data_IF_725578700104
#
_entry.id   IF_725578700104
#
_cell.length_a   1.000
_cell.length_b   1.000
_cell.length_c   1.000
_cell.angle_alpha   90.00
_cell.angle_beta   90.00
_cell.angle_gamma   90.00
#
_symmetry.space_group_name_H-M   'P 1'
#
loop_
_entity.id
_entity.type
_entity.pdbx_description
1 polymer ?
#
# COMPACT_ATOMS: atom_id res chain seq x y z
N UNK A 1 -34.39 -5.05 -12.12
CA UNK A 1 -32.58 -4.91 -11.63
C UNK A 1 -33.18 -3.09 -11.03
N UNK A 2 -33.24 -2.73 -10.26
CA UNK A 2 -33.12 -1.28 -9.09
C UNK A 2 -31.83 -0.85 -8.81
N UNK A 3 -30.86 -1.44 -9.45
CA UNK A 3 -29.26 -0.37 -9.03
C UNK A 3 -29.06 0.59 -9.53
N UNK A 4 -29.25 1.91 -9.33
CA UNK A 4 -28.91 3.00 -10.41
C UNK A 4 -27.44 2.73 -10.87
N UNK A 5 -26.14 1.80 -10.26
CA UNK A 5 -25.07 1.70 -10.84
C UNK A 5 -24.73 0.19 -11.30
N UNK A 6 -23.69 -0.26 -12.07
CA UNK A 6 -23.00 -1.08 -12.28
C UNK A 6 -22.08 -1.38 -11.30
N UNK A 7 -22.92 -2.32 -10.34
CA UNK A 7 -21.53 -3.11 -9.51
C UNK A 7 -20.88 -4.32 -9.45
N UNK A 8 -19.63 -3.89 -9.12
CA UNK A 8 -18.89 -4.88 -9.96
C UNK A 8 -18.94 -6.15 -8.29
N UNK A 9 -19.19 -7.17 -8.53
CA UNK A 9 -19.21 -8.20 -7.70
C UNK A 9 -17.69 -8.18 -7.22
N UNK A 10 -17.70 -8.41 -6.17
CA UNK A 10 -16.55 -8.87 -5.09
C UNK A 10 -16.67 -10.51 -4.72
N UNK A 11 -16.26 -11.68 -5.07
CA UNK A 11 -16.81 -12.50 -4.28
C UNK A 11 -16.20 -12.55 -2.55
N UNK A 12 -16.16 -13.14 -1.38
CA UNK A 12 -15.76 -13.55 -0.16
C UNK A 12 -14.61 -14.30 -0.33
N UNK A 13 -13.58 -13.84 -0.72
CA UNK A 13 -11.78 -14.65 -1.09
C UNK A 13 -11.60 -16.02 0.12
N UNK A 14 -11.24 -16.59 -0.02
CA UNK A 14 -10.49 -17.51 1.19
C UNK A 14 -9.80 -17.01 1.89
N UNK A 15 -9.11 -16.03 1.68
CA UNK A 15 -8.14 -15.13 2.45
C UNK A 15 -9.01 -14.56 3.58
N UNK A 16 -9.01 -14.31 4.98
CA UNK A 16 -9.27 -13.36 5.86
C UNK A 16 -8.47 -13.36 6.44
N UNK A 17 -8.60 -11.87 6.37
CA UNK A 17 -7.78 -10.45 7.25
C UNK A 17 -8.33 -9.98 8.46
N UNK A 18 -7.28 -10.17 9.69
CA UNK A 18 -7.89 -9.45 11.23
C UNK A 18 -6.63 -9.04 11.41
N UNK A 19 -7.10 -8.56 12.80
CA UNK A 19 -5.78 -7.31 13.53
C UNK A 19 -4.79 -8.65 14.11
N UNK A 20 -5.00 -9.52 13.73
CA UNK A 20 -3.48 -10.35 13.73
C UNK A 20 -2.73 -11.00 12.88
N UNK A 21 -3.22 -10.72 11.49
CA UNK A 21 -2.54 -10.98 10.00
C UNK A 21 -1.39 -9.68 9.62
N UNK A 22 -0.13 -9.97 9.72
CA UNK A 22 1.05 -9.20 9.37
C UNK A 22 0.90 -9.50 7.82
N UNK A 23 0.69 -7.79 7.62
CA UNK A 23 0.52 -7.48 6.24
C UNK A 23 1.37 -6.41 5.85
N UNK A 24 2.00 -6.94 4.68
CA UNK A 24 2.64 -6.40 3.68
C UNK A 24 2.41 -5.53 2.73
N UNK A 25 2.39 -3.85 2.13
CA UNK A 25 2.13 -3.96 1.28
C UNK A 25 2.74 -2.70 0.57
N UNK A 26 3.37 -3.14 -1.42
CA UNK A 26 3.91 -2.49 -1.69
C UNK A 26 2.91 -1.94 -3.16
N UNK A 27 3.36 -0.48 -3.58
CA UNK A 27 2.65 -0.21 -4.56
C UNK A 27 2.78 0.91 -4.66
N UNK A 28 1.99 1.55 -5.75
CA UNK A 28 1.28 2.76 -6.02
C UNK A 28 0.55 3.41 -4.91
N UNK A 29 0.62 5.04 -5.08
CA UNK A 29 0.04 5.97 -4.01
C UNK A 29 -1.11 5.53 -2.84
N UNK A 30 -2.20 4.47 -4.33
CA UNK A 30 -3.11 3.56 -3.44
C UNK A 30 -3.15 3.33 -2.75
N UNK A 31 -1.90 2.37 -2.45
CA UNK A 31 -1.39 1.49 -1.76
C UNK A 31 -1.21 2.09 -0.04
N UNK A 32 -0.55 3.55 -0.22
CA UNK A 32 -0.92 4.38 0.86
C UNK A 32 -2.00 4.56 1.63
N UNK A 33 -2.78 4.85 1.00
CA UNK A 33 -4.23 5.34 1.26
C UNK A 33 -5.21 3.90 1.75
N UNK A 34 -4.76 2.94 1.56
CA UNK A 34 -5.83 1.84 2.01
C UNK A 34 -4.78 1.28 3.35
N UNK A 35 -3.37 1.01 3.17
CA UNK A 35 -2.46 0.99 4.06
C UNK A 35 -2.68 2.02 5.81
N UNK A 36 -2.88 3.00 5.31
CA UNK A 36 -3.23 4.10 5.83
C UNK A 36 -4.15 4.41 6.92
N UNK A 37 -5.59 3.94 6.15
CA UNK A 37 -6.79 3.37 6.76
C UNK A 37 -6.25 2.17 7.73
N UNK A 38 -6.11 1.15 7.52
CA UNK A 38 -5.31 0.13 7.92
C UNK A 38 -5.21 0.18 8.95
N UNK A 39 -3.65 1.20 9.05
CA UNK A 39 -3.06 1.35 10.31
C UNK A 39 -3.72 2.70 10.92
N UNK A 40 -4.85 3.06 10.80
CA UNK A 40 -5.63 4.23 11.59
C UNK A 40 -6.68 3.00 12.38
N UNK A 41 -6.84 1.82 12.26
CA UNK A 41 -7.90 0.81 12.11
C UNK A 41 -7.45 -0.18 13.36
N UNK A 42 -5.60 -0.02 13.56
CA UNK A 42 -4.78 -0.69 14.42
C UNK A 42 -3.73 -1.93 13.91
N UNK A 43 -4.15 -2.49 12.84
CA UNK A 43 -3.87 -3.30 11.98
C UNK A 43 -2.10 -3.55 11.65
N UNK A 44 -1.56 -4.59 11.74
CA UNK A 44 -0.21 -5.15 11.30
C UNK A 44 -0.05 -4.66 10.35
N UNK A 45 0.37 -3.40 9.96
CA UNK A 45 0.70 -3.10 8.49
C UNK A 45 2.00 -2.40 8.27
N UNK A 46 3.36 -2.96 7.71
CA UNK A 46 3.97 -2.24 6.93
C UNK A 46 3.99 -1.45 5.05
N UNK A 47 4.05 -0.39 5.13
CA UNK A 47 3.44 -0.26 3.82
C UNK A 47 4.89 0.41 2.92
N UNK A 48 5.17 0.27 2.16
CA UNK A 48 6.14 0.92 1.09
C UNK A 48 7.52 0.83 1.18
N UNK A 49 8.19 -0.13 1.94
CA UNK A 49 9.34 -0.22 2.59
C UNK A 49 10.43 0.53 1.80
N UNK A 50 10.20 0.60 0.48
CA UNK A 50 11.23 1.52 -0.42
C UNK A 50 10.66 2.83 -0.81
N UNK A 51 9.32 3.00 -0.23
CA UNK A 51 8.67 4.12 -1.10
C UNK A 51 7.72 3.93 -2.05
N UNK A 52 6.74 4.76 -2.59
CA UNK A 52 5.45 5.04 -3.83
C UNK A 52 6.54 3.84 -5.03
N UNK A 53 6.18 2.60 -5.25
CA UNK A 53 6.97 2.18 -6.23
C UNK A 53 6.09 1.10 -6.96
N UNK A 54 5.30 1.35 -8.51
CA UNK A 54 4.09 0.99 -8.89
C UNK A 54 4.48 0.32 -10.29
N UNK A 55 5.73 0.16 -10.88
CA UNK A 55 5.77 -0.77 -11.64
C UNK A 55 6.33 -1.92 -11.34
N UNK A 56 6.00 -3.50 -12.46
CA UNK A 56 6.24 -4.79 -11.64
C UNK A 56 7.32 -5.07 -11.39
N UNK A 57 8.37 -4.48 -12.47
CA UNK A 57 10.34 -4.64 -11.79
C UNK A 57 10.54 -4.19 -10.66
N UNK A 58 10.66 -2.83 -10.58
CA UNK A 58 10.92 -2.04 -9.87
C UNK A 58 10.20 -2.66 -8.32
N UNK A 59 8.72 -3.51 -8.11
CA UNK A 59 8.35 -4.34 -7.19
C UNK A 59 9.08 -5.28 -7.00
N UNK A 60 9.20 -5.99 -7.59
CA UNK A 60 10.00 -7.27 -7.93
C UNK A 60 10.94 -7.40 -7.45
N UNK A 61 11.79 -6.42 -7.66
CA UNK A 61 13.67 -6.15 -7.23
C UNK A 61 13.31 -5.49 -5.59
N UNK A 62 12.40 -4.83 -5.30
CA UNK A 62 12.36 -4.39 -3.88
C UNK A 62 11.57 -5.46 -3.07
N UNK A 63 11.52 -6.36 -3.04
CA UNK A 63 10.72 -7.91 -2.87
C UNK A 63 12.21 -8.95 -2.76
N UNK A 64 13.16 -8.73 -3.49
CA UNK A 64 14.49 -9.51 -3.58
C UNK A 64 15.51 -8.92 -2.74
N UNK A 65 15.37 -7.44 -2.82
CA UNK A 65 15.97 -6.83 -1.51
C UNK A 65 15.84 -7.25 -0.10
N UNK A 66 14.44 -6.79 -0.04
CA UNK A 66 13.95 -7.89 1.61
C UNK A 66 14.11 -9.23 1.62
N UNK A 67 14.06 -9.94 0.83
CA UNK A 67 14.18 -11.51 0.94
C UNK A 67 15.84 -11.69 1.41
N UNK A 68 16.43 -11.22 0.34
CA UNK A 68 17.96 -11.08 0.61
C UNK A 68 18.98 -10.10 1.73
N UNK A 69 18.14 -9.38 2.42
CA UNK A 69 17.73 -8.70 3.47
C UNK A 69 19.24 -7.51 3.06
N UNK A 70 19.41 -7.09 2.00
CA UNK A 70 20.69 -6.74 1.51
C UNK A 70 20.82 -4.97 1.96
N UNK A 71 22.09 -5.44 2.73
CA UNK A 71 22.79 -4.03 2.90
C UNK A 71 23.41 -2.39 2.00
N UNK A 72 22.53 -2.15 1.85
CA UNK A 72 22.99 -0.39 0.92
C UNK A 72 24.25 -0.13 1.65
N UNK A 73 25.08 0.53 0.64
CA UNK A 73 26.71 1.35 1.64
C UNK A 73 26.62 2.72 0.68
N UNK A 74 27.87 3.61 1.07
CA UNK A 74 28.32 4.59 0.10
C UNK A 74 28.48 4.27 -1.55
N UNK A 75 28.35 3.21 -1.98
CA UNK A 75 29.03 2.55 -3.02
C UNK A 75 27.73 2.88 -4.09
N UNK A 76 26.36 2.33 -3.27
CA UNK A 76 24.72 2.39 -3.70
C UNK A 76 24.44 3.81 -4.32
N UNK A 77 24.90 4.73 -3.53
CA UNK A 77 24.27 5.92 -3.50
C UNK A 77 24.98 6.38 -4.81
N UNK A 78 24.16 7.51 -5.29
CA UNK A 78 23.72 8.44 -6.36
C UNK A 78 24.10 10.07 -5.94
N UNK A 79 24.46 11.00 -5.87
CA UNK A 79 23.88 12.29 -5.64
C UNK A 79 23.45 13.07 -6.79
N UNK A 80 22.49 13.61 -6.52
CA UNK A 80 21.69 14.82 -7.30
C UNK A 80 21.23 16.00 -6.73
N UNK A 81 21.08 17.20 -7.50
CA UNK A 81 20.11 17.94 -6.61
C UNK A 81 20.07 18.39 -5.15
N UNK A 82 21.17 18.08 -4.25
CA UNK A 82 22.29 18.29 -3.43
C UNK A 82 21.59 17.38 -2.73
N UNK A 83 21.07 16.19 -3.16
CA UNK A 83 20.49 15.09 -2.38
C UNK A 83 21.27 13.66 -2.71
N UNK A 84 21.59 13.01 -1.66
CA UNK A 84 22.11 11.82 -1.51
C UNK A 84 20.85 10.35 -2.46
N UNK A 85 21.15 9.53 -2.38
CA UNK A 85 19.58 8.62 -2.85
C UNK A 85 20.04 7.28 -4.04
N UNK A 86 19.23 6.40 -3.56
CA UNK A 86 19.85 5.19 -4.98
C UNK A 86 17.97 5.70 -5.88
N UNK A 87 18.55 4.36 -6.98
CA UNK A 87 17.63 4.30 -8.05
C UNK A 87 16.68 3.42 -7.82
N UNK A 88 16.96 2.38 -6.41
CA UNK A 88 15.64 1.41 -6.43
C UNK A 88 14.41 1.73 -5.07
N UNK A 89 15.04 3.27 -4.64
CA UNK A 89 14.18 3.95 -3.77
C UNK A 89 13.12 4.86 -3.80
N UNK A 90 12.33 5.24 -3.69
CA UNK A 90 11.32 6.66 -3.82
C UNK A 90 12.16 8.04 -3.50
N UNK A 91 11.92 9.10 -3.69
CA UNK A 91 13.02 9.86 -3.10
C UNK A 91 12.54 10.65 -1.90
N UNK A 92 11.59 10.06 -1.31
CA UNK A 92 11.30 9.87 0.36
C UNK A 92 12.20 9.79 1.14
N UNK A 93 13.43 8.83 0.49
CA UNK A 93 14.47 8.42 1.38
C UNK A 93 15.90 9.02 0.74
N UNK A 94 15.51 10.33 -0.32
CA UNK A 94 16.63 10.95 -0.16
C UNK A 94 17.38 11.81 1.01
N UNK A 95 18.35 12.15 1.12
CA UNK A 95 18.61 12.87 1.83
C UNK A 95 19.78 13.57 1.75
N UNK A 96 19.89 15.10 2.13
CA UNK A 96 21.18 16.08 1.92
C UNK A 96 22.47 15.27 2.65
N UNK A 97 22.28 14.56 3.64
CA UNK A 97 23.01 13.41 4.13
C UNK A 97 23.66 12.61 3.92
N UNK A 98 24.28 11.68 3.56
CA UNK A 98 24.49 10.32 2.82
C UNK A 98 24.41 9.46 3.95
N UNK A 99 24.71 9.61 5.16
CA UNK A 99 25.00 8.51 6.43
C UNK A 99 22.89 8.33 6.84
N UNK A 100 22.69 9.36 7.00
CA UNK A 100 21.12 9.42 7.32
C UNK A 100 20.48 9.11 6.20
N UNK A 101 20.50 9.24 4.57
CA UNK A 101 20.38 8.15 3.16
C UNK A 101 20.21 6.89 3.78
N UNK A 102 21.29 6.15 3.96
CA UNK A 102 21.60 5.00 4.22
C UNK A 102 21.04 4.59 5.45
N UNK A 103 21.41 5.37 6.60
CA UNK A 103 20.55 4.45 7.81
C UNK A 103 18.91 4.68 7.14
N UNK A 104 18.87 5.59 6.87
CA UNK A 104 16.71 5.48 6.60
C UNK A 104 16.64 4.25 5.74
N UNK A 105 17.16 3.95 4.48
CA UNK A 105 17.20 2.83 3.67
C UNK A 105 17.37 1.76 4.32
N UNK A 106 18.71 1.42 5.32
CA UNK A 106 19.09 -0.09 5.43
C UNK A 106 17.84 -0.23 6.97
N UNK A 107 17.17 0.65 7.61
CA UNK A 107 16.36 0.66 8.35
C UNK A 107 15.20 0.26 7.49
N UNK A 108 14.27 0.55 6.70
CA UNK A 108 13.01 0.61 6.05
C UNK A 108 13.66 -0.93 5.31
N UNK A 109 14.71 -1.27 5.25
CA UNK A 109 14.83 -2.81 4.50
C UNK A 109 14.33 -4.06 5.61
N UNK A 110 15.31 -3.43 6.84
CA UNK A 110 15.48 -4.47 7.97
C UNK A 110 13.81 -4.62 8.69
N UNK A 111 13.01 -3.67 8.55
CA UNK A 111 11.74 -3.27 8.82
C UNK A 111 10.97 -4.18 8.30
N UNK A 112 10.94 -4.17 6.72
CA UNK A 112 10.51 -4.78 5.79
C UNK A 112 11.04 -6.45 5.82
N UNK A 113 12.07 -6.46 5.63
CA UNK A 113 12.30 -8.16 6.04
C UNK A 113 11.84 -9.12 7.63
N UNK A 114 12.27 -8.45 8.16
CA UNK A 114 11.47 -8.80 9.08
C UNK A 114 9.67 -9.15 9.44
N UNK A 115 8.75 -7.98 8.50
CA UNK A 115 7.64 -8.03 8.58
C UNK A 115 7.62 -9.33 7.27
N UNK A 116 8.20 -9.03 6.38
CA UNK A 116 8.31 -10.19 5.32
C UNK A 116 7.78 -11.27 5.76
N UNK A 117 9.16 -11.97 6.75
CA UNK A 117 9.56 -13.35 6.97
C UNK A 117 7.94 -14.21 7.63
N UNK A 118 6.95 -12.97 8.41
CA UNK A 118 6.02 -12.91 8.97
C UNK A 118 4.52 -13.10 8.48
N UNK A 119 4.84 -12.23 7.67
CA UNK A 119 3.44 -11.79 6.77
C UNK A 119 2.51 -12.85 6.45
N UNK A 120 1.28 -12.72 6.77
CA UNK A 120 0.25 -13.51 6.28
C UNK A 120 -0.39 -13.18 5.31
N UNK A 121 -0.04 -12.03 4.74
CA UNK A 121 -0.23 -11.51 3.52
C UNK A 121 0.68 -10.36 3.14
N UNK A 122 1.03 -10.50 1.56
CA UNK A 122 1.73 -9.70 0.44
C UNK A 122 0.49 -8.85 -0.68
N UNK A 123 0.02 -7.57 -0.46
CA UNK A 123 -0.49 -6.98 -1.08
C UNK A 123 0.35 -6.32 -2.13
N UNK A 124 0.00 -6.41 -3.73
CA UNK A 124 0.69 -5.95 -4.55
C UNK A 124 -0.18 -4.90 -5.64
N UNK A 125 0.27 -3.55 -5.62
CA UNK A 125 -0.67 -2.30 -6.24
C UNK A 125 0.38 -2.19 -7.00
N UNK A 126 -0.28 -2.77 -8.97
CA UNK A 126 0.44 -2.10 -9.78
C UNK A 126 -0.24 -0.73 -10.10
N UNK A 127 0.39 0.22 -10.78
CA UNK A 127 0.17 1.51 -11.14
C UNK A 127 0.27 1.05 -12.76
N UNK A 128 2.04 0.89 -13.51
CA UNK A 128 1.73 0.84 -14.66
C UNK A 128 2.88 0.03 -15.07
N UNK A 129 2.55 -0.98 -16.18
CA UNK A 129 3.54 -1.82 -16.81
C UNK A 129 4.79 -0.70 -17.54
N UNK A 130 4.49 0.73 -17.79
CA UNK A 130 6.05 1.38 -17.87
C UNK A 130 7.37 1.30 -17.39
N UNK A 131 8.13 1.20 -17.78
CA UNK A 131 9.40 1.40 -16.82
C UNK A 131 10.20 2.46 -17.55
N UNK A 132 10.79 2.58 -16.40
CA UNK A 132 12.12 3.81 -17.26
C UNK A 132 13.69 2.93 -16.79
N UNK A 133 14.44 2.78 -17.70
CA UNK A 133 15.78 2.51 -17.71
C UNK A 133 16.72 3.13 -17.87
N UNK A 134 17.98 2.95 -16.75
CA UNK A 134 18.74 3.98 -17.21
C UNK A 134 19.97 3.72 -18.40
N UNK A 135 20.34 4.34 -19.01
CA UNK A 135 20.64 3.68 -20.10
C UNK A 135 22.42 3.74 -19.94
N UNK A 136 22.86 4.33 -19.23
CA UNK A 136 24.33 4.05 -18.80
C UNK A 136 24.38 2.57 -18.32
N UNK A 137 23.75 2.21 -17.34
CA UNK A 137 23.45 1.10 -16.93
C UNK A 137 22.59 -0.13 -17.06
N UNK A 138 21.70 0.04 -18.07
CA UNK A 138 20.66 -0.62 -18.33
C UNK A 138 19.49 -1.21 -17.31
N UNK A 139 19.99 -0.65 -16.18
CA UNK A 139 18.91 -1.02 -15.34
C UNK A 139 17.88 -0.52 -15.26
N UNK A 140 16.27 -1.00 -14.96
CA UNK A 140 15.25 -0.57 -14.72
C UNK A 140 15.29 0.29 -13.39
N UNK A 141 14.84 1.36 -13.30
CA UNK A 141 15.03 2.10 -12.05
C UNK A 141 13.97 2.41 -11.45
N UNK A 142 13.26 1.99 -9.93
CA UNK A 142 12.44 3.09 -9.23
C UNK A 142 11.63 4.03 -9.57
N UNK A 143 12.81 5.02 -9.13
CA UNK A 143 13.07 6.63 -9.42
C UNK A 143 13.77 7.63 -10.26
N UNK A 144 13.56 8.06 -11.08
CA UNK A 144 14.33 9.01 -11.64
C UNK A 144 14.98 10.23 -10.95
N UNK A 145 14.52 10.45 -9.89
CA UNK A 145 14.81 11.77 -9.21
C UNK A 145 15.08 13.16 -9.53
N UNK A 146 13.91 13.13 -10.36
CA UNK A 146 14.20 14.67 -10.88
C UNK A 146 15.29 15.01 -12.13
N UNK A 147 15.79 13.62 -12.60
CA UNK A 147 16.97 13.47 -13.29
C UNK A 147 16.78 13.89 -14.83
N UNK A 148 17.37 14.62 -15.85
CA UNK A 148 17.00 14.68 -16.82
C UNK A 148 16.61 13.16 -17.51
N UNK A 149 15.23 13.81 -18.79
CA UNK A 149 14.52 12.65 -19.10
C UNK A 149 16.08 11.78 -20.21
N UNK A 150 16.70 12.87 -20.43
CA UNK A 150 17.52 11.77 -21.53
C UNK A 150 18.63 11.00 -20.79
N UNK A 151 18.63 10.76 -19.52
CA UNK A 151 19.50 9.87 -19.05
C UNK A 151 18.76 8.51 -19.34
N UNK A 152 17.27 8.53 -19.19
CA UNK A 152 16.07 7.39 -19.43
C UNK A 152 16.06 6.94 -20.39
N UNK A 153 15.62 5.62 -20.84
CA UNK A 153 14.54 4.99 -21.68
C UNK A 153 13.41 4.64 -21.30
N UNK A 154 12.36 5.32 -21.66
CA UNK A 154 10.95 4.88 -21.25
C UNK A 154 10.45 3.19 -21.90
N UNK A 155 9.84 2.40 -21.77
CA UNK A 155 9.75 1.21 -22.42
C UNK A 155 8.33 0.94 -21.59
N UNK A 156 7.35 -0.09 -22.50
CA UNK A 156 6.15 -0.87 -21.57
C UNK A 156 7.10 -2.52 -21.69
N UNK A 157 6.73 -3.09 -20.73
CA UNK A 157 6.84 -4.22 -20.06
C UNK A 157 5.84 -5.26 -21.49
N UNK A 158 6.49 -6.22 -21.67
CA UNK A 158 5.68 -7.02 -22.27
C UNK A 158 4.93 -8.00 -21.16
N UNK A 159 3.74 -8.58 -21.41
CA UNK A 159 3.02 -9.49 -20.48
C UNK A 159 3.78 -10.62 -20.18
N UNK A 160 4.65 -11.42 -21.10
CA UNK A 160 5.17 -12.58 -20.72
C UNK A 160 6.25 -12.10 -19.87
N UNK A 161 6.92 -10.86 -20.18
CA UNK A 161 8.29 -10.77 -19.11
C UNK A 161 7.48 -10.49 -17.52
N UNK A 162 6.77 -9.96 -17.45
CA UNK A 162 6.16 -9.72 -16.06
C UNK A 162 5.63 -11.04 -15.66
N UNK A 163 4.76 -12.21 -16.58
CA UNK A 163 4.71 -13.45 -15.68
C UNK A 163 5.87 -14.18 -15.34
N UNK A 164 7.10 -13.68 -16.45
CA UNK A 164 8.20 -14.52 -16.13
C UNK A 164 9.13 -14.52 -14.63
N UNK A 165 8.81 -13.34 -14.44
CA UNK A 165 9.90 -12.55 -13.27
C UNK A 165 8.82 -12.87 -12.30
N UNK A 166 7.71 -12.50 -12.19
CA UNK A 166 7.03 -12.48 -10.70
C UNK A 166 6.82 -14.37 -10.85
N UNK A 167 6.90 -15.36 -11.84
CA UNK A 167 6.64 -16.49 -11.58
C UNK A 167 8.30 -16.96 -10.82
N UNK A 168 9.29 -16.59 -11.27
CA UNK A 168 10.62 -16.91 -10.43
C UNK A 168 10.19 -16.36 -8.89
N UNK A 169 9.73 -14.83 -8.81
CA UNK A 169 9.39 -14.18 -7.31
C UNK A 169 8.65 -14.96 -6.56
N UNK A 170 7.63 -15.42 -7.17
CA UNK A 170 6.55 -15.94 -6.16
C UNK A 170 6.80 -17.50 -5.64
N UNK A 171 7.68 -18.28 -6.67
CA UNK A 171 8.91 -18.78 -6.02
C UNK A 171 9.82 -19.09 -4.65
N UNK A 172 10.80 -17.55 -4.92
CA UNK A 172 11.67 -17.41 -3.93
C UNK A 172 10.91 -16.83 -2.46
N UNK A 173 9.36 -16.26 -3.20
CA UNK A 173 8.49 -15.69 -1.73
C UNK A 173 8.00 -16.99 -0.90
N UNK A 174 7.62 -18.09 -1.42
CA UNK A 174 7.08 -19.02 -1.16
C UNK A 174 8.26 -20.00 -0.52
N UNK A 175 9.35 -19.89 -0.57
CA UNK A 175 10.91 -20.63 -0.19
C UNK A 175 11.02 -19.67 0.87
N UNK A 176 10.85 -18.29 1.02
CA UNK A 176 11.73 -17.61 2.16
C UNK A 176 10.59 -17.56 3.49
N UNK A 177 8.76 -17.52 2.89
CA UNK A 177 7.49 -17.67 3.64
C UNK A 177 6.68 -18.68 2.94
N UNK A 178 6.61 -20.10 3.30
CA UNK A 178 5.28 -20.42 3.02
C UNK A 178 4.49 -20.08 2.83
N UNK A 179 3.91 -19.78 4.11
CA UNK A 179 2.60 -19.17 4.30
C UNK A 179 1.82 -17.91 3.80
N UNK A 180 2.45 -16.86 3.10
CA UNK A 180 2.15 -15.49 2.92
C UNK A 180 1.40 -16.13 1.73
N UNK A 181 -0.04 -15.19 2.12
CA UNK A 181 -0.83 -15.09 0.57
C UNK A 181 -0.99 -13.77 -0.53
N UNK A 182 -0.72 -13.67 -1.55
CA UNK A 182 -0.39 -12.89 -2.19
C UNK A 182 -1.54 -12.38 -2.78
N UNK A 183 -2.33 -10.77 -2.76
CA UNK A 183 -3.00 -10.42 -3.57
C UNK A 183 -2.39 -9.08 -4.33
N UNK A 184 -2.61 -9.80 -5.47
CA UNK A 184 -2.72 -8.41 -6.30
C UNK A 184 -3.61 -7.62 -6.90
N UNK A 185 -4.02 -6.42 -7.20
CA UNK A 185 -4.24 -4.95 -7.33
C UNK A 185 -4.19 -4.34 -8.62
N UNK A 186 -4.79 -3.43 -8.71
CA UNK A 186 -4.33 -2.64 -9.95
C UNK A 186 -4.88 -0.64 -9.23
N UNK A 187 -4.37 -0.04 -9.40
CA UNK A 187 -4.31 1.19 -8.69
C UNK A 187 -5.68 1.58 -10.32
N UNK A 188 -6.66 2.35 -8.92
CA UNK A 188 -7.71 3.14 -9.61
C UNK A 188 -6.65 4.56 -10.66
N UNK A 189 -5.49 5.05 -10.09
CA UNK A 189 -5.34 5.98 -10.51
C UNK A 189 -4.42 6.16 -11.78
N UNK A 190 -4.97 7.08 -12.78
CA UNK A 190 -4.55 7.17 -13.81
C UNK A 190 -3.07 7.90 -14.02
N UNK A 191 -2.16 7.04 -15.03
CA UNK A 191 -1.07 7.07 -15.89
C UNK A 191 -1.03 8.50 -16.67
N UNK A 192 -1.50 9.48 -16.37
CA UNK A 192 -2.08 10.39 -17.62
C UNK A 192 -1.05 11.05 -18.44
N UNK A 193 0.38 11.07 -17.95
CA UNK A 193 1.42 11.41 -18.67
C UNK A 193 1.83 10.77 -19.86
N UNK A 194 1.83 9.38 -20.20
CA UNK A 194 1.68 8.77 -21.36
C UNK A 194 0.74 9.19 -22.44
N UNK A 195 -0.68 9.80 -21.85
CA UNK A 195 -1.94 9.55 -22.30
C UNK A 195 -2.86 8.58 -21.98
N UNK A 196 -4.20 8.61 -22.67
CA UNK A 196 -5.31 8.04 -22.33
C UNK A 196 -5.11 6.72 -22.72
N UNK A 197 -4.53 6.32 -23.80
CA UNK A 197 -4.57 5.22 -24.52
C UNK A 197 -3.39 4.79 -23.96
N UNK A 198 -1.95 5.51 -23.94
CA UNK A 198 -1.14 4.41 -23.25
C UNK A 198 -1.69 4.24 -21.91
N UNK A 199 -2.20 4.66 -21.17
CA UNK A 199 -2.94 4.78 -19.75
C UNK A 199 -3.45 3.05 -20.18
N UNK A 200 -4.75 3.15 -20.56
CA UNK A 200 -5.22 1.48 -21.02
C UNK A 200 -4.66 0.87 -21.22
N UNK A 201 -3.52 0.72 -22.23
CA UNK A 201 -2.65 -0.38 -22.67
C UNK A 201 -1.98 -0.68 -21.57
N UNK A 202 -1.35 -0.26 -20.91
CA UNK A 202 -0.74 -0.39 -19.44
C UNK A 202 -1.50 -1.30 -18.38
N UNK A 203 -2.33 -0.88 -18.54
CA UNK A 203 -3.10 -1.20 -17.31
C UNK A 203 -3.97 -2.83 -17.82
N UNK A 204 -4.22 -2.71 -18.77
CA UNK A 204 -3.95 -3.73 -19.98
C UNK A 204 -3.23 -5.01 -19.87
N UNK A 205 -1.70 -4.60 -19.65
CA UNK A 205 -0.63 -5.63 -19.88
C UNK A 205 -0.59 -5.87 -18.38
N UNK A 206 -1.15 -5.13 -17.58
CA UNK A 206 -1.20 -5.82 -15.71
C UNK A 206 -2.20 -6.34 -15.59
N UNK A 207 -3.17 -6.19 -16.35
CA UNK A 207 -4.65 -7.50 -15.99
C UNK A 207 -4.40 -8.71 -16.50
N UNK A 208 -3.64 -8.84 -17.89
CA UNK A 208 -3.21 -10.14 -18.56
C UNK A 208 -2.15 -10.68 -18.21
N UNK A 209 -0.85 -10.49 -17.02
CA UNK A 209 -0.11 -10.37 -16.40
C UNK A 209 -0.80 -11.42 -14.93
N UNK A 210 -1.18 -10.49 -14.18
CA UNK A 210 -1.90 -10.70 -13.09
C UNK A 210 -3.22 -12.14 -13.52
N UNK A 211 -4.14 -12.03 -14.25
CA UNK A 211 -4.88 -13.13 -14.65
C UNK A 211 -4.29 -14.35 -14.82
N UNK A 212 -2.75 -14.79 -15.55
CA UNK A 212 -2.21 -15.17 -15.85
C UNK A 212 -1.45 -16.39 -14.58
N UNK A 213 -0.61 -15.05 -13.71
CA UNK A 213 -0.34 -15.49 -12.38
C UNK A 213 -1.52 -16.17 -11.87
N UNK A 214 -2.54 -15.59 -11.38
CA UNK A 214 -3.48 -16.05 -10.66
C UNK A 214 -3.78 -17.91 -11.27
N UNK A 215 -3.89 -17.99 -12.57
CA UNK A 215 -4.04 -19.53 -13.20
C UNK A 215 -3.06 -20.31 -12.52
N UNK A 216 -2.11 -19.87 -12.69
CA UNK A 216 -0.63 -20.83 -12.14
C UNK A 216 -0.40 -21.03 -11.32
N UNK A 217 -1.34 -19.96 -10.35
CA UNK A 217 0.09 -19.97 -8.89
C UNK A 217 -1.94 -20.47 -7.59
N UNK A 218 -1.96 -21.39 -7.02
CA UNK A 218 -2.89 -21.58 -6.03
C UNK A 218 -2.09 -20.73 -4.75
N UNK A 219 -3.15 -19.72 -4.23
CA UNK A 219 -2.63 -18.71 -3.16
C UNK A 219 -2.67 -17.14 -3.41
N UNK A 220 -2.76 -17.11 -5.06
CA UNK A 220 -2.63 -15.45 -5.26
C UNK A 220 -4.11 -15.14 -6.07
N UNK A 221 -4.42 -13.71 -6.12
CA UNK A 221 -5.81 -13.72 -5.77
C UNK A 221 -5.11 -12.42 -6.57
N UNK A 222 -6.57 -11.75 -6.97
CA UNK A 222 -7.01 -10.53 -7.77
C UNK A 222 -7.91 -10.07 -7.35
N UNK A 223 -7.68 -8.88 -6.54
CA UNK A 223 -8.77 -7.75 -5.89
C UNK A 223 -9.21 -6.71 -6.76
N UNK A 224 -10.50 -6.41 -7.39
CA UNK A 224 -10.77 -5.77 -8.43
C UNK A 224 -11.00 -3.92 -8.02
N UNK A 225 -10.07 -3.59 -7.65
CA UNK A 225 -9.83 -2.18 -7.11
C UNK A 225 -10.19 -1.16 -8.40
N UNK A 226 -9.34 -1.14 -9.50
CA UNK A 226 -9.75 -0.61 -10.81
C UNK A 226 -10.92 -0.29 -11.13
N UNK A 227 -11.69 -2.23 -11.51
CA UNK A 227 -13.15 -1.84 -11.86
C UNK A 227 -14.08 -1.34 -11.03
N UNK A 228 -13.47 -1.96 -9.45
CA UNK A 228 -14.72 -0.72 -8.62
C UNK A 228 -14.86 0.47 -9.12
N UNK A 229 -13.86 1.07 -8.54
CA UNK A 229 -13.29 2.49 -9.25
C UNK A 229 -14.06 3.18 -10.51
N UNK A 230 -13.57 2.46 -11.70
CA UNK A 230 -13.86 2.63 -13.28
C UNK A 230 -15.31 2.70 -13.19
N UNK A 231 -15.86 1.33 -12.87
CA UNK A 231 -17.33 0.98 -13.32
C UNK A 231 -18.29 1.46 -11.96
N UNK A 232 -18.25 0.71 -10.52
CA UNK A 232 -19.45 1.64 -10.02
C UNK A 232 -19.49 3.27 -10.07
N UNK A 233 -18.16 3.75 -9.68
CA UNK A 233 -17.21 5.05 -9.44
C UNK A 233 -17.47 5.76 -10.81
N UNK A 234 -18.14 5.79 -11.78
CA UNK A 234 -18.20 6.55 -13.25
C UNK A 234 -18.30 7.99 -13.02
N UNK A 235 -18.04 8.75 -12.08
CA UNK A 235 -18.29 10.05 -12.28
C UNK A 235 -16.99 11.08 -11.50
N UNK A 236 -16.43 12.12 -12.02
CA UNK A 236 -15.38 12.94 -11.74
C UNK A 236 -15.89 13.17 -10.04
N UNK A 237 -16.94 13.36 -9.51
CA UNK A 237 -17.05 13.54 -7.83
C UNK A 237 -16.02 12.67 -6.84
N UNK A 238 -15.99 11.84 -7.57
CA UNK A 238 -15.06 11.12 -6.79
C UNK A 238 -13.62 11.06 -6.62
N UNK A 239 -12.98 12.14 -7.73
CA UNK A 239 -11.79 12.18 -7.97
C UNK A 239 -11.31 13.60 -7.10
N UNK A 240 -10.04 13.87 -6.63
CA UNK A 240 -9.37 14.60 -5.96
C UNK A 240 -9.45 15.76 -7.33
N UNK A 241 -8.79 16.93 -6.83
CA UNK A 241 -8.02 18.17 -7.45
C UNK A 241 -7.84 18.05 -9.03
N UNK A 242 -7.07 17.05 -9.01
CA UNK A 242 -6.43 16.77 -10.44
C UNK A 242 -7.11 16.07 -11.36
N UNK A 243 -8.39 15.54 -10.80
CA UNK A 243 -8.97 14.52 -11.92
C UNK A 243 -8.35 12.93 -12.40
N UNK A 244 -7.40 12.72 -11.35
CA UNK A 244 -6.49 11.71 -11.67
C UNK A 244 -6.71 10.55 -9.95
N UNK A 245 -6.37 11.22 -9.48
CA UNK A 245 -6.92 10.81 -7.95
C UNK A 245 -8.01 10.44 -6.99
N UNK A 246 -8.21 9.04 -7.06
CA UNK A 246 -9.77 9.67 -6.17
C UNK A 246 -9.44 10.11 -4.89
N UNK A 247 -10.78 11.12 -4.34
CA UNK A 247 -10.86 11.38 -3.41
C UNK A 247 -11.19 10.51 -2.11
N UNK A 248 -11.51 11.39 -1.07
CA UNK A 248 -11.86 10.46 0.05
C UNK A 248 -12.96 9.49 -0.26
N UNK A 249 -13.71 9.78 -0.81
CA UNK A 249 -15.29 9.41 -0.88
C UNK A 249 -14.77 7.91 -1.71
N UNK A 250 -14.02 8.40 -2.91
CA UNK A 250 -13.45 7.17 -3.65
C UNK A 250 -12.81 6.08 -3.01
N UNK A 251 -11.91 6.53 -2.14
CA UNK A 251 -11.08 5.84 -1.26
C UNK A 251 -12.12 4.43 -0.23
N UNK A 252 -12.85 5.35 0.51
CA UNK A 252 -13.89 4.84 1.60
C UNK A 252 -14.57 3.82 0.71
N UNK A 253 -14.96 4.28 -0.62
CA UNK A 253 -16.16 2.78 -0.88
C UNK A 253 -15.28 2.13 -1.43
N UNK A 254 -14.21 2.07 -2.08
CA UNK A 254 -13.17 0.81 -2.27
C UNK A 254 -13.06 -0.04 -0.79
N UNK A 255 -12.39 1.43 -0.25
CA UNK A 255 -11.85 0.41 1.46
C UNK A 255 -13.34 -0.15 1.63
N UNK A 256 -14.53 0.09 1.82
CA UNK A 256 -15.50 -0.63 2.09
C UNK A 256 -16.36 -1.88 1.75
N UNK A 257 -16.01 -2.01 0.63
CA UNK A 257 -15.68 -3.29 -0.46
C UNK A 257 -14.61 -4.31 -0.11
N UNK A 258 -13.24 -3.64 0.37
CA UNK A 258 -12.53 -4.24 0.03
C UNK A 258 -12.37 -5.23 1.37
N UNK A 259 -13.65 -4.04 2.79
CA UNK A 259 -13.70 -4.59 3.94
C UNK A 259 -14.55 -6.49 4.20
N UNK A 260 -15.36 -5.85 2.67
CA UNK A 260 -16.54 -6.94 3.46
C UNK A 260 -15.75 -8.12 2.18
N UNK A 261 -15.07 -7.93 1.83
CA UNK A 261 -14.67 -8.87 0.66
C UNK A 261 -13.74 -9.85 1.53
N UNK A 262 -12.50 -9.23 2.96
CA UNK A 262 -11.23 -9.91 3.17
C UNK A 262 -11.86 -10.24 4.89
N UNK A 263 -12.96 -9.53 5.52
CA UNK A 263 -12.89 -8.80 6.74
C UNK A 263 -14.12 -9.58 7.37
N UNK A 264 -13.84 -10.58 8.29
CA UNK A 264 -14.62 -11.39 9.21
C UNK A 264 -15.77 -9.91 10.01
N UNK A 265 -17.17 -10.24 10.20
CA UNK A 265 -18.07 -9.87 10.96
C UNK A 265 -17.37 -9.33 12.46
N UNK A 266 -16.42 -10.71 13.21
CA UNK A 266 -16.01 -10.10 14.23
C UNK A 266 -15.31 -9.20 14.24
N UNK A 267 -14.16 -9.27 13.00
CA UNK A 267 -13.18 -8.07 12.45
C UNK A 267 -13.97 -6.72 12.47
N UNK A 268 -14.90 -6.65 11.51
CA UNK A 268 -15.47 -5.24 10.99
C UNK A 268 -16.39 -5.10 12.35
N UNK A 269 -16.69 -5.54 13.29
CA UNK A 269 -17.19 -4.88 14.81
C UNK A 269 -16.38 -4.40 15.55
N UNK A 270 -15.13 -4.98 15.61
CA UNK A 270 -13.82 -4.22 16.37
C UNK A 270 -13.28 -2.73 15.39
N UNK A 271 -13.53 -2.42 14.31
CA UNK A 271 -13.16 -1.68 13.26
C UNK A 271 -13.99 -0.41 13.66
N UNK A 272 -15.05 -1.60 13.80
CA UNK A 272 -16.45 -0.03 13.94
C UNK A 272 -16.22 0.79 15.27
N UNK A 273 -16.01 0.34 16.28
CA UNK A 273 -15.72 0.34 17.74
C UNK A 273 -14.07 1.40 17.12
N UNK A 274 -13.37 1.33 17.08
CA UNK A 274 -11.92 1.71 16.51
C UNK A 274 -12.46 3.22 15.79
N UNK A 275 -12.81 3.06 14.74
CA UNK A 275 -13.88 4.11 13.77
C UNK A 275 -14.45 5.23 14.80
N UNK A 276 -15.17 5.04 15.92
CA UNK A 276 -15.64 5.38 16.63
C UNK A 276 -14.62 6.47 17.17
N UNK A 277 -13.46 5.82 18.29
CA UNK A 277 -13.08 6.11 19.02
C UNK A 277 -12.05 6.74 18.46
N UNK A 278 -11.65 7.01 16.87
CA UNK A 278 -10.96 8.28 16.19
C UNK A 278 -11.78 9.34 16.07
N UNK A 279 -13.31 9.01 15.50
CA UNK A 279 -13.97 10.33 15.60
C UNK A 279 -14.01 10.86 16.91
N UNK A 280 -14.25 10.42 17.80
CA UNK A 280 -13.93 11.30 19.36
C UNK A 280 -12.81 11.62 19.31
N UNK A 281 -11.67 11.15 18.75
CA UNK A 281 -10.61 11.53 19.53
C UNK A 281 -10.27 13.01 18.48
N UNK A 282 -11.08 12.95 17.38
CA UNK A 282 -10.96 14.05 16.70
C UNK A 282 -11.95 15.41 16.66
N UNK A 283 -12.21 15.38 17.39
CA UNK A 283 -13.72 16.34 17.66
C UNK A 283 -13.04 16.85 18.34
N UNK A 284 -13.57 18.45 18.05
CA UNK A 284 -12.50 19.75 18.42
C UNK A 284 -13.92 20.72 18.97
N UNK A 285 -14.12 20.30 20.47
CA UNK A 285 -15.23 20.54 21.44
C UNK A 285 -15.09 22.79 21.64
N UNK A 286 -16.09 22.98 21.91
CA UNK A 286 -15.83 24.30 22.13
C UNK A 286 -15.55 24.76 23.03
N UNK A 287 -15.49 24.32 24.68
CA UNK A 287 -14.12 24.25 25.88
C UNK A 287 -13.46 23.29 25.80
N UNK A 288 -12.22 23.11 25.77
CA UNK A 288 -11.12 22.11 26.11
C UNK A 288 -10.89 22.58 27.88
N UNK A 289 -11.20 23.15 28.96
CA UNK A 289 -11.18 22.84 29.81
C UNK A 289 -12.19 22.88 30.95
N UNK A 290 -12.98 22.28 30.14
CA UNK A 290 -14.47 21.61 30.61
C UNK A 290 -14.27 20.48 31.50
N UNK A 291 -15.09 20.52 32.67
CA UNK A 291 -15.40 19.36 33.15
C UNK A 291 -16.25 18.26 32.13
N UNK A 292 -16.84 18.60 31.52
CA UNK A 292 -17.53 17.56 30.67
C UNK A 292 -16.37 17.09 29.28
N UNK A 293 -15.76 18.44 29.14
CA UNK A 293 -14.80 17.62 27.97
C UNK A 293 -13.74 16.39 28.59
N UNK A 294 -13.07 16.70 30.15
CA UNK A 294 -12.63 15.83 30.84
C UNK A 294 -13.35 14.53 31.19
N UNK A 295 -14.19 14.10 31.66
CA UNK A 295 -14.98 13.29 31.51
C UNK A 295 -15.36 12.52 30.12
N UNK A 296 -15.76 13.18 29.09
CA UNK A 296 -15.87 12.35 27.39
C UNK A 296 -14.13 12.19 27.26
N UNK A 297 -13.04 12.57 27.62
CA UNK A 297 -12.02 12.22 27.31
C UNK A 297 -11.74 10.66 28.15
N UNK A 298 -12.04 10.86 29.47
CA UNK A 298 -11.83 9.88 30.20
C UNK A 298 -12.64 8.74 30.26
N UNK A 299 -14.00 8.85 29.37
CA UNK A 299 -14.96 8.11 28.98
C UNK A 299 -14.47 7.00 28.10
N UNK A 300 -13.70 7.94 27.13
CA UNK A 300 -13.31 7.11 25.87
C UNK A 300 -11.70 6.49 26.05
N UNK A 301 -11.21 6.72 26.85
CA UNK A 301 -9.97 5.88 27.55
C UNK A 301 -10.27 5.28 28.52
N UNK A 302 -11.24 4.69 29.11
CA UNK A 302 -12.10 3.70 30.19
C UNK A 302 -12.73 2.51 28.41
N UNK A 303 -13.46 3.08 27.42
CA UNK A 303 -13.61 2.54 26.69
C UNK A 303 -12.25 1.48 25.32
N UNK A 304 -11.33 3.02 25.53
CA UNK A 304 -10.01 1.69 24.85
C UNK A 304 -9.94 0.51 26.05
N UNK A 305 -9.33 0.56 27.15
CA UNK A 305 -9.30 0.02 28.12
C UNK A 305 -9.87 -1.53 28.54
N UNK A 306 -10.87 -1.44 28.65
CA UNK A 306 -12.03 -2.34 27.90
C UNK A 306 -11.79 -3.27 26.71
N UNK A 307 -11.54 -2.58 25.55
CA UNK A 307 -11.43 -3.02 24.50
C UNK A 307 -10.19 -4.22 24.09
N UNK A 308 -8.97 -3.08 25.03
CA UNK A 308 -7.61 -3.85 24.85
C UNK A 308 -7.64 -5.28 25.81
N UNK A 309 -8.67 -5.24 26.99
CA UNK A 309 -8.74 -6.22 28.48
C UNK A 309 -9.33 -7.67 26.75
N UNK A 310 -10.18 -6.90 25.92
CA UNK A 310 -10.69 -8.10 25.61
C UNK A 310 -10.28 -8.77 23.83
N UNK A 311 -9.37 -8.09 22.97
CA UNK A 311 -8.41 -7.86 22.40
C UNK A 311 -6.97 -7.34 22.21
N UNK A 312 -6.30 -8.60 23.29
CA UNK A 312 -4.86 -8.33 23.68
C UNK A 312 -3.78 -8.53 22.70
N UNK A 313 -4.13 -8.97 21.10
CA UNK A 313 -3.21 -9.06 20.43
C UNK A 313 -3.12 -7.41 19.17
N UNK A 314 -3.93 -6.34 20.03
CA UNK A 314 -4.26 -5.34 19.25
C UNK A 314 -3.57 -3.84 20.31
N UNK A 315 -2.40 -3.09 19.60
CA UNK A 315 -1.83 -2.53 20.02
C UNK A 315 -2.70 -1.19 20.42
N UNK A 316 -3.61 -0.72 21.27
CA UNK A 316 -4.41 0.14 21.44
C UNK A 316 -3.76 1.76 21.74
N UNK A 317 -2.15 1.29 22.06
CA UNK A 317 -1.54 2.69 22.70
C UNK A 317 -1.11 3.75 21.78
N UNK A 318 -1.22 3.46 20.37
CA UNK A 318 -1.39 5.06 19.66
C UNK A 318 -2.71 5.78 19.97
N UNK A 319 -3.98 5.10 19.69
CA UNK A 319 -5.23 5.37 20.11
C UNK A 319 -5.21 6.43 21.69
N UNK A 320 -4.76 5.08 22.91
CA UNK A 320 -4.69 5.74 24.24
C UNK A 320 -3.97 6.95 23.91
N UNK A 321 -2.56 7.17 23.17
CA UNK A 321 -2.10 8.33 23.84
C UNK A 321 -2.35 9.71 23.15
N UNK A 322 -3.24 9.41 21.85
CA UNK A 322 -3.87 10.44 21.51
C UNK A 322 -4.57 11.28 22.44
N UNK A 323 -5.94 10.53 23.22
CA UNK A 323 -6.74 10.44 24.26
C UNK A 323 -6.00 11.61 25.71
N UNK A 324 -5.00 11.06 26.03
CA UNK A 324 -3.78 11.13 26.65
C UNK A 324 -3.19 12.52 26.39
N UNK A 325 -3.03 12.81 25.10
CA UNK A 325 -2.62 14.08 24.79
C UNK A 325 -3.40 15.40 24.71
N UNK A 326 -4.59 14.44 24.87
CA UNK A 326 -6.07 15.90 25.04
C UNK A 326 -6.32 16.64 26.27
N UNK A 327 -5.90 15.72 27.16
CA UNK A 327 -5.86 15.86 28.71
C UNK A 327 -4.93 17.33 28.94
#
# INVERSE_FOLDING_TARGET
MNSFRTIVETPKYKINISHDSNILMLGSCFTENIGSNLQKLLFKVEINPFGIIYNPISIKNSLEILIENQKFTNSDLKFYNERWFTYFHHSRFSNANAEDCLLNINQAINAGNEVLKKADILLITFGTARVYRLIESGNIVSNCHKQPASLFSNELLRVENIISEYSQLIVSLKKFNPNINIIFTISPIRHWKDGAHENQISKSTLFLAIYNLTKSFNNIIYFPAYEIFMDDLRDYRFYAEDMLHPNEIGIKYVWDIFSKAFLSGSTQKIISEIENLNQAANHRPFNTKSDKYKTFISNNIKKITELETSNLDIDFEPLKSQFINLL
#
